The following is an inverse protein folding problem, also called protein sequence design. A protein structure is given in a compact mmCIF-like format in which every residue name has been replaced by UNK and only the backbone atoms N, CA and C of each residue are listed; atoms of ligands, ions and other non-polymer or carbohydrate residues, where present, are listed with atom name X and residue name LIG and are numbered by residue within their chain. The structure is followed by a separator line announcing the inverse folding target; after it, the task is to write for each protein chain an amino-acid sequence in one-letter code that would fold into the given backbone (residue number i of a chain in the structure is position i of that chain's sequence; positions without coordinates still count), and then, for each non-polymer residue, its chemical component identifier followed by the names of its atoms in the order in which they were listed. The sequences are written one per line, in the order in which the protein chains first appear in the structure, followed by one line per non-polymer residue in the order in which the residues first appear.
data_IF_664754388930
#
_entry.id   IF_664754388930
#
_cell.length_a   1.000
_cell.length_b   1.000
_cell.length_c   1.000
_cell.angle_alpha   90.00
_cell.angle_beta   90.00
_cell.angle_gamma   90.00
#
_symmetry.space_group_name_H-M   'P 1'
#
loop_
_entity.id
_entity.type
_entity.pdbx_description
1 polymer ?
#
# COMPACT_ATOMS: atom_id res chain seq x y z
N UNK A 1 6.59 -46.08 76.52
CA UNK A 1 5.99 -45.96 74.86
C UNK A 1 4.95 -46.74 74.98
N UNK A 2 3.72 -46.33 74.98
CA UNK A 2 1.70 -46.62 75.36
C UNK A 2 1.77 -47.51 74.36
N UNK A 3 1.50 -48.75 74.12
CA UNK A 3 1.05 -49.15 72.89
C UNK A 3 -0.57 -49.27 73.00
N UNK A 4 -1.04 -48.89 72.09
CA UNK A 4 -2.16 -48.49 71.29
C UNK A 4 -2.91 -49.61 71.58
N UNK A 5 -4.36 -50.09 72.38
CA UNK A 5 -5.23 -51.05 71.88
C UNK A 5 -4.91 -51.54 70.80
N UNK A 6 -5.07 -52.55 69.89
CA UNK A 6 -5.71 -53.29 68.74
C UNK A 6 -6.23 -52.74 68.22
N UNK A 7 -7.91 -52.64 68.70
CA UNK A 7 -9.29 -52.03 68.56
C UNK A 7 -8.77 -49.94 67.44
N UNK A 8 -7.75 -49.56 68.56
CA UNK A 8 -7.36 -47.86 68.37
C UNK A 8 -6.70 -47.83 66.99
N UNK A 9 -6.02 -49.02 66.86
CA UNK A 9 -5.15 -48.94 65.43
C UNK A 9 -5.36 -49.67 64.18
N UNK A 10 -6.64 -50.39 64.18
CA UNK A 10 -7.48 -50.73 62.97
C UNK A 10 -8.53 -49.23 62.88
N UNK A 11 -9.06 -49.09 63.85
CA UNK A 11 -9.37 -47.20 63.72
C UNK A 11 -8.98 -46.24 63.15
N UNK A 12 -7.74 -46.49 63.00
CA UNK A 12 -7.01 -45.13 62.89
C UNK A 12 -6.89 -45.65 61.33
N UNK A 13 -6.17 -47.14 60.96
CA UNK A 13 -5.78 -47.41 59.65
C UNK A 13 -6.87 -47.08 58.82
N UNK A 14 -8.60 -47.64 59.20
CA UNK A 14 -9.26 -47.01 58.41
C UNK A 14 -9.75 -45.40 58.18
N UNK A 15 -9.61 -44.70 59.57
CA UNK A 15 -9.25 -43.64 59.29
C UNK A 15 -8.34 -42.89 58.32
N UNK A 16 -7.62 -43.26 58.30
CA UNK A 16 -6.46 -42.94 57.14
C UNK A 16 -6.72 -43.14 55.96
N UNK A 17 -6.89 -44.48 55.50
CA UNK A 17 -8.20 -44.84 54.46
C UNK A 17 -9.29 -44.12 53.52
N UNK A 18 -9.69 -43.77 54.30
CA UNK A 18 -10.70 -42.70 54.26
C UNK A 18 -10.75 -41.45 53.90
N UNK A 19 -9.62 -41.00 54.35
CA UNK A 19 -9.00 -39.94 54.22
C UNK A 19 -7.89 -39.58 53.21
N UNK A 20 -7.30 -40.96 52.72
CA UNK A 20 -6.70 -40.36 51.13
C UNK A 20 -7.54 -41.01 50.39
N UNK A 21 -8.48 -41.29 50.14
CA UNK A 21 -9.60 -42.17 49.06
C UNK A 21 -10.26 -40.46 49.28
N UNK A 22 -10.82 -39.73 49.93
CA UNK A 22 -11.14 -38.31 49.88
C UNK A 22 -10.35 -37.09 49.28
N UNK A 23 -9.08 -37.53 49.66
CA UNK A 23 -8.07 -36.52 48.98
C UNK A 23 -7.97 -36.43 47.66
N UNK A 24 -8.08 -38.24 47.16
CA UNK A 24 -7.61 -38.35 46.14
C UNK A 24 -9.12 -37.95 45.18
N UNK A 25 -10.20 -37.97 45.27
CA UNK A 25 -11.67 -38.02 44.62
C UNK A 25 -11.68 -36.09 44.81
N UNK A 26 -11.18 -35.57 45.34
CA UNK A 26 -11.21 -34.17 45.28
C UNK A 26 -10.35 -33.67 44.45
N UNK A 27 -8.94 -34.17 44.54
CA UNK A 27 -7.51 -34.08 43.44
C UNK A 27 -8.54 -34.03 42.35
N UNK A 28 -8.97 -35.04 41.90
CA UNK A 28 -9.54 -35.52 40.31
C UNK A 28 -10.43 -34.56 40.24
N UNK A 29 -11.38 -34.20 41.37
CA UNK A 29 -12.49 -33.61 40.40
C UNK A 29 -11.86 -31.80 40.14
N UNK A 30 -10.96 -31.62 41.69
CA UNK A 30 -10.57 -30.40 40.94
C UNK A 30 -9.65 -30.07 39.40
N UNK A 31 -8.83 -31.17 39.31
CA UNK A 31 -8.05 -31.98 38.18
C UNK A 31 -9.02 -31.41 36.94
N UNK A 32 -10.06 -32.35 36.93
CA UNK A 32 -10.79 -32.56 35.90
C UNK A 32 -11.54 -31.39 35.10
N UNK A 33 -12.29 -30.27 36.52
CA UNK A 33 -12.68 -28.97 36.25
C UNK A 33 -11.58 -27.98 35.62
N UNK A 34 -10.30 -28.11 36.05
CA UNK A 34 -9.22 -26.84 35.26
C UNK A 34 -9.07 -27.73 33.85
N UNK A 35 -8.88 -28.70 33.71
CA UNK A 35 -8.49 -29.62 32.27
C UNK A 35 -9.80 -28.85 31.64
N UNK A 36 -11.02 -29.20 31.84
CA UNK A 36 -12.42 -28.96 31.06
C UNK A 36 -12.46 -27.05 30.62
N UNK A 37 -11.84 -26.32 31.81
CA UNK A 37 -11.81 -24.95 31.29
C UNK A 37 -10.50 -24.40 30.84
N UNK A 38 -9.78 -25.37 31.14
CA UNK A 38 -8.84 -24.73 29.91
C UNK A 38 -8.75 -25.15 28.07
N UNK A 39 -9.80 -26.41 28.36
CA UNK A 39 -10.01 -26.93 26.57
C UNK A 39 -11.32 -25.89 26.31
N UNK A 40 -12.53 -25.40 26.82
CA UNK A 40 -13.28 -24.37 26.92
C UNK A 40 -12.50 -22.90 26.41
N UNK A 41 -11.39 -22.94 26.71
CA UNK A 41 -10.67 -21.57 26.65
C UNK A 41 -9.80 -21.03 25.50
N UNK A 42 -8.76 -22.84 25.19
CA UNK A 42 -8.00 -23.14 23.90
C UNK A 42 -8.87 -23.34 22.64
N UNK A 43 -10.47 -23.74 22.91
CA UNK A 43 -11.06 -24.00 21.48
C UNK A 43 -10.76 -22.80 20.53
N UNK A 44 -11.75 -21.52 21.10
CA UNK A 44 -11.57 -20.36 20.50
C UNK A 44 -10.09 -19.55 19.61
N UNK A 45 -9.23 -19.82 20.35
CA UNK A 45 -7.82 -19.76 19.97
C UNK A 45 -7.68 -20.35 18.90
N UNK A 46 -8.01 -22.00 18.71
CA UNK A 46 -7.77 -22.70 18.00
C UNK A 46 -8.21 -22.78 16.31
N UNK A 47 -9.70 -22.14 16.76
CA UNK A 47 -10.57 -21.67 15.33
C UNK A 47 -9.83 -20.31 15.15
N UNK A 48 -9.31 -19.50 15.64
CA UNK A 48 -9.04 -18.14 15.26
C UNK A 48 -7.73 -18.59 14.41
N UNK A 49 -7.11 -19.11 14.86
CA UNK A 49 -5.70 -19.52 14.34
C UNK A 49 -5.53 -20.64 12.90
N UNK A 50 -7.00 -21.49 12.21
CA UNK A 50 -7.19 -22.27 11.43
C UNK A 50 -7.99 -20.77 10.63
N UNK A 51 -8.90 -19.94 10.74
CA UNK A 51 -9.18 -18.89 10.14
C UNK A 51 -8.09 -18.05 9.91
N UNK A 52 -7.27 -17.30 10.35
CA UNK A 52 -5.69 -16.85 10.01
C UNK A 52 -4.83 -17.07 9.16
N UNK A 53 -4.77 -18.99 9.40
CA UNK A 53 -4.26 -19.33 8.47
C UNK A 53 -4.81 -19.96 6.84
N UNK A 54 -6.04 -19.73 7.03
CA UNK A 54 -6.95 -19.96 5.80
C UNK A 54 -6.42 -18.51 4.84
N UNK A 55 -6.50 -17.14 5.67
CA UNK A 55 -6.49 -15.78 5.22
C UNK A 55 -5.26 -15.65 4.51
N UNK A 56 -4.22 -16.03 5.54
CA UNK A 56 -2.98 -16.00 5.19
C UNK A 56 -2.31 -16.57 3.68
N UNK A 57 -3.24 -17.84 3.18
CA UNK A 57 -3.06 -18.63 2.31
C UNK A 57 -3.61 -18.06 0.74
N UNK A 58 -5.05 -17.42 1.05
CA UNK A 58 -5.48 -16.57 0.36
C UNK A 58 -4.34 -15.74 -0.22
N UNK A 59 -4.02 -14.28 0.85
CA UNK A 59 -3.05 -13.48 0.85
C UNK A 59 -2.28 -13.72 -0.21
N UNK A 60 -1.44 -14.83 0.07
CA UNK A 60 -0.29 -15.59 -0.40
C UNK A 60 -0.44 -15.87 -1.97
N UNK A 61 -1.89 -16.37 -2.31
CA UNK A 61 -2.12 -16.76 -3.72
C UNK A 61 -2.43 -15.18 -4.16
N UNK A 62 -2.96 -14.54 -3.74
CA UNK A 62 -3.29 -13.35 -4.22
C UNK A 62 -2.13 -12.44 -4.64
N UNK A 63 -0.77 -12.56 -4.12
CA UNK A 63 0.33 -11.99 -4.24
C UNK A 63 1.28 -12.45 -5.05
N UNK A 64 1.06 -13.84 -5.48
CA UNK A 64 1.72 -14.80 -6.14
C UNK A 64 1.07 -14.21 -7.78
N UNK A 65 -0.22 -14.11 -7.75
CA UNK A 65 -1.45 -13.53 -9.44
C UNK A 65 -0.24 -12.17 -9.37
N UNK A 66 -0.24 -11.21 -8.47
CA UNK A 66 0.23 -9.90 -9.04
C UNK A 66 1.44 -9.63 -9.41
N UNK A 67 2.34 -10.66 -9.55
CA UNK A 67 3.97 -10.65 -10.16
C UNK A 67 3.21 -11.02 -11.37
N UNK A 68 2.85 -9.79 -12.25
CA UNK A 68 2.78 -9.50 -13.76
C UNK A 68 4.46 -9.54 -14.30
N UNK A 69 3.97 -11.37 -15.23
CA UNK A 69 4.62 -11.03 -16.13
C UNK A 69 4.23 -11.51 -17.52
N UNK A 70 4.32 -10.77 -18.62
CA UNK A 70 3.85 -10.53 -19.79
C UNK A 70 4.45 -11.12 -21.12
N UNK A 71 5.35 -11.61 -20.98
CA UNK A 71 6.26 -12.61 -21.30
C UNK A 71 7.01 -12.19 -22.50
N UNK A 72 7.49 -13.15 -23.23
CA UNK A 72 7.73 -12.39 -24.92
C UNK A 72 6.55 -12.76 -25.60
N UNK A 73 6.60 -12.27 -26.92
CA UNK A 73 5.72 -12.32 -28.03
C UNK A 73 5.15 -14.25 -28.19
N UNK A 74 3.85 -14.60 -28.16
CA UNK A 74 3.35 -16.28 -28.30
C UNK A 74 2.70 -16.41 -29.87
N UNK A 75 2.27 -14.97 -30.41
CA UNK A 75 1.61 -14.89 -31.31
C UNK A 75 2.13 -13.76 -32.23
N UNK A 76 1.90 -13.35 -34.15
CA UNK A 76 1.86 -13.22 -34.99
C UNK A 76 0.89 -12.19 -34.80
N UNK A 77 -0.20 -12.47 -34.25
CA UNK A 77 -1.19 -11.30 -34.09
C UNK A 77 -1.10 -10.18 -33.23
N UNK A 78 -0.37 -10.58 -31.96
CA UNK A 78 -0.05 -9.68 -30.59
C UNK A 78 0.96 -8.55 -31.34
N UNK A 79 0.24 -7.61 -31.82
CA UNK A 79 0.85 -6.04 -32.32
C UNK A 79 1.35 -5.63 -31.22
N UNK A 80 0.89 -5.30 -30.01
CA UNK A 80 0.73 -4.84 -28.96
C UNK A 80 2.45 -4.97 -28.18
N UNK A 81 3.14 -6.63 -28.41
CA UNK A 81 4.58 -6.87 -28.17
C UNK A 81 5.48 -6.62 -29.04
N UNK A 82 6.50 -6.28 -28.94
CA UNK A 82 7.55 -6.31 -29.74
C UNK A 82 8.64 -7.83 -29.32
N UNK A 83 9.58 -7.86 -30.03
CA UNK A 83 10.34 -8.89 -30.32
C UNK A 83 11.09 -9.17 -28.68
N UNK A 84 11.57 -8.24 -27.88
CA UNK A 84 12.48 -8.00 -26.72
C UNK A 84 11.91 -8.09 -25.80
N UNK A 85 10.35 -9.47 -25.82
CA UNK A 85 10.17 -9.63 -24.55
C UNK A 85 11.35 -10.39 -23.40
N UNK A 86 10.59 -10.60 -22.31
CA UNK A 86 11.23 -11.57 -21.71
C UNK A 86 10.61 -12.41 -20.71
N UNK A 87 11.09 -13.70 -20.31
CA UNK A 87 10.26 -14.77 -20.01
C UNK A 87 8.89 -15.45 -20.44
N UNK A 88 8.81 -16.11 -19.58
CA UNK A 88 7.26 -16.86 -20.15
C UNK A 88 6.03 -16.02 -19.59
N UNK A 89 4.97 -16.28 -20.33
CA UNK A 89 3.53 -15.06 -20.19
C UNK A 89 2.79 -15.89 -18.77
N UNK A 90 2.58 -15.15 -18.10
CA UNK A 90 1.83 -15.62 -16.68
C UNK A 90 0.12 -15.21 -17.35
N UNK A 91 -0.63 -16.03 -16.29
CA UNK A 91 -2.13 -15.57 -16.23
C UNK A 91 -2.62 -14.61 -16.03
N UNK A 92 -1.72 -13.21 -15.71
CA UNK A 92 -2.44 -12.17 -15.08
C UNK A 92 -1.96 -11.29 -16.58
N UNK A 93 -0.51 -11.81 -16.70
CA UNK A 93 0.00 -11.07 -18.32
C UNK A 93 -0.73 -11.18 -19.14
N UNK A 94 -1.46 -12.36 -19.60
CA UNK A 94 -1.82 -12.76 -20.57
C UNK A 94 -3.90 -11.78 -20.74
N UNK A 95 -4.36 -11.81 -19.51
CA UNK A 95 -4.86 -10.21 -19.26
C UNK A 95 -5.13 -9.08 -19.46
N UNK A 96 -3.19 -8.45 -19.15
CA UNK A 96 -2.66 -7.00 -19.37
C UNK A 96 -2.43 -7.31 -21.14
N UNK A 97 -2.06 -8.08 -21.77
CA UNK A 97 -2.22 -8.23 -23.49
C UNK A 97 -3.27 -7.97 -24.49
N UNK A 98 -4.33 -8.93 -23.61
CA UNK A 98 -5.83 -8.13 -24.24
C UNK A 98 -6.38 -7.51 -24.21
N UNK A 99 -6.08 -6.54 -22.69
CA UNK A 99 -6.57 -5.37 -22.39
C UNK A 99 -5.96 -3.90 -23.17
N UNK A 100 -4.30 -4.75 -23.34
CA UNK A 100 -3.65 -3.59 -24.20
C UNK A 100 -3.93 -4.02 -25.78
N UNK A 101 -4.44 -4.61 -26.77
CA UNK A 101 -5.06 -4.84 -27.68
C UNK A 101 -6.14 -4.66 -27.44
N UNK A 102 -6.94 -4.77 -26.69
CA UNK A 102 -8.51 -3.60 -27.12
C UNK A 102 -8.29 -2.74 -27.07
N UNK A 103 -7.42 -1.82 -26.60
CA UNK A 103 -6.93 -0.51 -26.37
C UNK A 103 -5.91 0.43 -27.29
N UNK A 104 -5.15 -0.32 -28.07
CA UNK A 104 -4.17 -0.50 -29.38
C UNK A 104 -3.10 0.20 -28.78
N UNK A 105 -3.23 -0.37 -27.36
CA UNK A 105 -1.52 0.37 -26.76
C UNK A 105 -0.44 -0.61 -26.48
N UNK A 106 0.74 -0.10 -26.90
CA UNK A 106 2.07 -0.94 -26.94
C UNK A 106 2.91 -0.79 -25.75
N UNK A 107 3.25 -2.13 -25.58
CA UNK A 107 4.74 -2.66 -24.44
C UNK A 107 5.71 -1.50 -24.84
N UNK A 108 6.00 -0.75 -24.81
CA UNK A 108 7.57 -0.03 -24.88
C UNK A 108 8.63 -0.96 -24.70
N UNK A 109 8.69 -1.49 -23.24
CA UNK A 109 9.67 -2.11 -22.78
C UNK A 109 10.17 -3.59 -23.77
N UNK A 110 8.78 -4.38 -24.74
CA UNK A 110 9.03 -5.30 -25.40
C UNK A 110 9.40 -4.74 -26.81
N UNK A 111 9.26 -3.37 -27.36
CA UNK A 111 9.49 -3.16 -28.61
C UNK A 111 10.92 -2.68 -28.59
N UNK A 112 11.34 -2.42 -27.65
CA UNK A 112 13.52 -1.82 -27.71
C UNK A 112 13.78 -2.49 -26.62
N UNK A 113 14.99 -3.21 -27.53
CA UNK A 113 16.16 -3.59 -26.82
C UNK A 113 17.08 -2.74 -25.76
N UNK A 114 16.40 -3.03 -24.07
CA UNK A 114 17.37 -2.08 -23.13
C UNK A 114 18.35 -2.90 -23.51
N UNK A 115 19.81 -1.77 -23.27
CA UNK A 115 21.25 -2.37 -22.93
C UNK A 115 21.34 -2.82 -21.45
N UNK A 116 22.03 -4.14 -21.75
CA UNK A 116 22.32 -4.87 -20.24
C UNK A 116 23.02 -3.65 -19.18
N UNK A 117 23.56 -2.91 -19.47
CA UNK A 117 23.50 -1.90 -18.67
C UNK A 117 22.41 -1.32 -17.78
N UNK A 118 21.67 -1.02 -18.09
CA UNK A 118 20.26 -0.41 -18.18
C UNK A 118 19.07 -1.20 -17.51
N UNK A 119 19.31 -2.43 -17.46
CA UNK A 119 18.57 -3.66 -16.85
C UNK A 119 18.89 -3.60 -14.92
N UNK A 120 18.82 -2.58 -14.68
CA UNK A 120 19.27 -2.24 -13.12
C UNK A 120 17.98 -3.69 -12.49
N UNK A 121 16.62 -3.54 -12.84
CA UNK A 121 15.81 -4.69 -12.29
C UNK A 121 16.05 -6.04 -12.14
N UNK A 122 17.22 -6.36 -13.12
CA UNK A 122 17.15 -7.73 -12.98
C UNK A 122 18.14 -8.65 -12.66
N UNK A 123 19.68 -7.62 -11.92
CA UNK A 123 20.50 -7.75 -11.34
C UNK A 123 20.23 -7.37 -9.73
N UNK A 124 19.17 -9.22 -9.43
CA UNK A 124 19.19 -9.42 -8.10
C UNK A 124 20.38 -10.26 -7.50
N UNK A 125 21.37 -9.17 -7.09
CA UNK A 125 22.47 -9.92 -6.33
C UNK A 125 22.26 -11.52 -6.12
N UNK A 126 22.63 -12.57 -6.74
CA UNK A 126 22.60 -13.94 -6.71
C UNK A 126 21.78 -14.21 -5.12
N UNK A 127 20.79 -15.14 -5.26
CA UNK A 127 19.95 -15.51 -3.23
C UNK A 127 19.24 -14.60 -3.18
N UNK A 128 19.12 -13.68 -3.62
CA UNK A 128 17.95 -12.48 -2.47
C UNK A 128 16.74 -12.98 -3.10
N UNK A 129 16.65 -13.67 -4.34
CA UNK A 129 14.97 -14.33 -4.83
C UNK A 129 14.76 -15.20 -4.16
N UNK A 130 15.92 -16.26 -3.71
CA UNK A 130 15.83 -17.82 -3.17
C UNK A 130 15.73 -17.54 -1.46
N UNK A 131 15.89 -16.16 -0.97
CA UNK A 131 15.99 -15.60 0.20
C UNK A 131 14.80 -15.38 0.44
N UNK A 132 13.70 -14.62 -1.09
CA UNK A 132 12.41 -14.10 -0.79
C UNK A 132 11.38 -15.37 -0.59
N UNK A 133 11.80 -16.00 -1.32
CA UNK A 133 11.18 -17.85 -1.62
C UNK A 133 10.72 -18.49 -0.13
N UNK A 134 12.32 -18.21 0.64
CA UNK A 134 12.51 -19.28 1.47
C UNK A 134 11.71 -19.05 2.67
N UNK A 135 10.69 -17.86 3.13
CA UNK A 135 10.19 -17.62 4.00
C UNK A 135 10.44 -16.96 5.46
N UNK A 136 9.95 -16.64 5.90
CA UNK A 136 9.43 -15.02 7.03
C UNK A 136 11.04 -15.56 8.33
N UNK A 137 11.81 -16.62 8.42
CA UNK A 137 12.75 -16.60 9.10
C UNK A 137 13.53 -15.29 9.53
N UNK A 138 14.13 -15.14 10.44
CA UNK A 138 14.69 -13.75 11.14
C UNK A 138 16.20 -13.87 10.46
N UNK A 139 17.02 -14.96 10.32
CA UNK A 139 17.86 -14.83 9.58
C UNK A 139 17.87 -14.58 7.46
N UNK A 140 16.94 -14.88 6.99
CA UNK A 140 16.73 -14.70 5.54
C UNK A 140 16.34 -12.83 5.90
N UNK A 141 15.70 -12.07 7.12
CA UNK A 141 15.32 -11.22 6.96
C UNK A 141 16.53 -10.13 7.11
N UNK A 142 17.43 -10.63 7.72
CA UNK A 142 18.65 -10.02 8.38
C UNK A 142 19.67 -9.96 7.14
N UNK A 143 19.74 -11.10 6.50
CA UNK A 143 20.65 -11.56 5.34
C UNK A 143 19.63 -10.42 3.59
N UNK A 144 18.43 -10.20 3.83
CA UNK A 144 17.98 -9.42 2.83
C UNK A 144 18.16 -8.03 3.12
N UNK A 145 18.29 -7.61 4.73
CA UNK A 145 18.42 -6.19 4.78
C UNK A 145 20.07 -6.01 4.66
N UNK A 146 20.67 -7.43 5.14
CA UNK A 146 22.11 -6.36 4.39
C UNK A 146 22.46 -6.61 3.34
N UNK A 147 21.75 -7.45 1.56
CA UNK A 147 22.12 -7.24 0.42
C UNK A 147 21.51 -6.10 0.66
N UNK A 148 20.41 -5.44 0.76
CA UNK A 148 19.74 -4.45 0.54
C UNK A 148 20.62 -3.29 0.90
N UNK A 149 21.41 -3.15 2.21
CA UNK A 149 22.24 -1.99 2.18
C UNK A 149 23.21 -1.92 1.51
N UNK A 150 24.32 -3.04 1.20
CA UNK A 150 24.87 -3.19 -0.08
C UNK A 150 24.64 -2.55 -1.33
N UNK A 151 23.34 -2.99 -1.68
CA UNK A 151 23.05 -2.18 -3.08
C UNK A 151 22.48 -1.24 -3.05
N UNK A 152 21.52 -0.49 -2.20
CA UNK A 152 21.79 0.94 -2.01
C UNK A 152 23.63 1.78 -1.63
N UNK A 153 24.00 1.22 -1.30
CA UNK A 153 25.50 1.39 -1.01
C UNK A 153 26.36 1.89 -2.67
N UNK A 154 26.01 0.83 -3.66
CA UNK A 154 26.84 0.66 -4.94
C UNK A 154 25.69 1.46 -5.71
N UNK A 155 24.62 1.72 -5.39
CA UNK A 155 23.65 2.96 -6.26
C UNK A 155 24.14 4.04 -6.00
N UNK A 156 24.93 4.32 -4.40
CA UNK A 156 25.04 5.88 -4.20
C UNK A 156 26.39 5.96 -5.05
N UNK A 157 27.54 5.08 -4.94
CA UNK A 157 28.55 5.39 -5.49
C UNK A 157 28.77 5.58 -6.91
N UNK A 158 27.73 4.43 -7.51
CA UNK A 158 27.56 4.84 -8.92
C UNK A 158 27.35 6.25 -9.67
N UNK A 159 26.08 6.64 -8.46
CA UNK A 159 25.72 8.06 -8.93
C UNK A 159 26.24 9.07 -8.61
N UNK A 160 27.34 9.02 -7.66
CA UNK A 160 28.49 9.47 -7.29
C UNK A 160 29.89 10.05 -8.48
N UNK A 161 30.26 8.78 -8.71
CA UNK A 161 31.04 8.43 -9.45
C UNK A 161 30.76 9.06 -11.11
N UNK A 162 29.21 8.95 -11.85
CA UNK A 162 28.80 9.29 -12.65
C UNK A 162 28.81 10.99 -12.83
N UNK A 163 28.19 11.38 -11.71
CA UNK A 163 28.39 13.26 -11.57
C UNK A 163 30.00 13.29 -11.33
N UNK A 164 30.92 12.65 -11.05
CA UNK A 164 32.52 13.80 -10.76
C UNK A 164 32.71 13.20 -12.38
N UNK A 165 32.58 11.96 -12.73
CA UNK A 165 33.12 11.63 -14.25
C UNK A 165 32.43 12.82 -15.34
N UNK A 166 31.06 13.15 -14.95
CA UNK A 166 30.43 14.01 -16.23
C UNK A 166 31.00 15.67 -15.41
N UNK A 167 31.28 15.91 -14.08
CA UNK A 167 32.01 17.42 -14.15
C UNK A 167 33.75 17.04 -14.52
N UNK A 168 34.51 16.29 -14.43
CA UNK A 168 35.72 16.20 -14.94
C UNK A 168 35.64 16.30 -16.24
N UNK A 169 34.71 15.95 -17.10
CA UNK A 169 34.86 15.85 -18.72
C UNK A 169 34.77 17.10 -18.94
N UNK A 170 33.25 17.77 -18.31
CA UNK A 170 33.17 19.05 -18.66
C UNK A 170 34.66 20.80 -18.60
N UNK A 171 34.88 20.03 -16.71
CA UNK A 171 36.11 20.89 -16.49
C UNK A 171 37.24 20.80 -17.80
N UNK A 172 38.17 19.64 -17.81
CA UNK A 172 38.61 19.40 -18.78
C UNK A 172 38.60 20.03 -20.55
N UNK A 173 37.29 19.70 -20.46
CA UNK A 173 37.21 19.92 -22.33
C UNK A 173 37.34 21.83 -22.25
N UNK A 174 36.26 22.27 -21.36
CA UNK A 174 35.87 23.48 -21.74
C UNK A 174 35.95 24.41 -20.29
N UNK A 175 36.36 23.90 -19.23
CA UNK A 175 36.72 25.23 -18.17
C UNK A 175 35.53 25.51 -17.31
N UNK A 176 34.25 25.08 -17.56
CA UNK A 176 32.65 24.96 -17.55
C UNK A 176 32.10 24.59 -16.59
N UNK A 177 31.90 24.50 -15.30
CA UNK A 177 30.87 24.12 -14.79
C UNK A 177 30.06 23.56 -15.36
N UNK A 178 29.44 24.95 -15.47
CA UNK A 178 27.87 25.34 -15.71
C UNK A 178 27.12 23.97 -17.30
N UNK A 179 27.70 23.70 -18.12
CA UNK A 179 27.56 22.51 -19.32
C UNK A 179 27.54 21.04 -18.10
N UNK A 180 28.19 20.89 -17.48
CA UNK A 180 27.81 19.72 -16.35
C UNK A 180 26.38 19.64 -15.89
N UNK A 181 26.30 20.96 -15.03
CA UNK A 181 25.38 21.39 -14.32
C UNK A 181 23.92 20.95 -15.10
N UNK A 182 24.08 21.75 -16.25
CA UNK A 182 22.93 21.28 -17.30
C UNK A 182 22.86 20.29 -17.55
N UNK A 183 23.57 19.44 -17.87
CA UNK A 183 23.46 18.34 -18.46
C UNK A 183 22.88 17.02 -17.41
N UNK A 184 23.45 16.66 -15.98
CA UNK A 184 23.21 16.67 -14.56
C UNK A 184 21.76 16.52 -14.59
N UNK A 185 21.10 18.01 -14.99
CA UNK A 185 19.57 18.70 -14.58
C UNK A 185 18.73 17.85 -15.28
N UNK A 186 19.22 17.47 -16.97
CA UNK A 186 18.56 17.66 -17.76
C UNK A 186 18.29 15.93 -17.37
N UNK A 187 19.13 14.98 -17.59
CA UNK A 187 19.22 13.85 -16.98
C UNK A 187 17.87 13.08 -15.80
N UNK A 188 17.88 14.08 -14.67
CA UNK A 188 16.56 13.82 -13.95
C UNK A 188 15.28 14.38 -14.32
N UNK A 189 14.94 14.77 -15.35
CA UNK A 189 13.95 15.22 -15.48
C UNK A 189 12.85 14.06 -16.85
N UNK A 190 13.40 13.28 -17.68
CA UNK A 190 12.97 12.46 -18.42
C UNK A 190 12.88 11.52 -17.76
N UNK A 191 11.82 10.70 -17.25
CA UNK A 191 11.00 9.56 -17.49
C UNK A 191 11.30 8.59 -18.28
N UNK A 192 11.24 8.95 -19.73
CA UNK A 192 11.81 8.22 -20.94
C UNK A 192 12.74 9.57 -21.86
N UNK A 193 13.81 8.44 -22.17
CA UNK A 193 14.54 9.29 -22.87
C UNK A 193 13.96 9.07 -24.08
N UNK A 194 14.04 10.68 -24.88
CA UNK A 194 13.28 11.14 -26.21
C UNK A 194 13.82 10.40 -27.22
N UNK A 195 12.93 9.50 -27.21
CA UNK A 195 12.68 8.51 -28.62
C UNK A 195 12.72 9.07 -29.67
N UNK A 196 13.69 9.25 -30.27
CA UNK A 196 14.05 9.23 -32.08
C UNK A 196 13.05 8.03 -32.70
N UNK A 197 12.23 8.14 -33.23
CA UNK A 197 11.80 7.88 -35.13
C UNK A 197 12.53 8.91 -35.57
N UNK A 198 13.02 8.39 -36.90
CA UNK A 198 13.70 8.98 -38.24
C UNK A 198 13.12 10.21 -38.52
N UNK A 199 11.29 10.29 -38.52
CA UNK A 199 11.00 11.63 -38.59
C UNK A 199 10.12 11.97 -37.61
N UNK A 200 9.55 11.74 -36.51
CA UNK A 200 9.32 12.80 -35.24
C UNK A 200 9.69 12.46 -34.45
N UNK A 201 9.66 13.52 -33.31
CA UNK A 201 9.97 13.41 -31.59
C UNK A 201 8.17 13.45 -31.12
N UNK A 202 8.06 12.61 -30.55
CA UNK A 202 6.85 12.08 -29.47
C UNK A 202 7.02 12.96 -28.36
N UNK A 203 6.50 14.22 -28.12
CA UNK A 203 6.45 14.49 -26.70
C UNK A 203 4.80 15.08 -26.64
N UNK A 204 4.19 13.72 -26.24
CA UNK A 204 3.35 14.47 -25.41
C UNK A 204 2.65 13.35 -24.35
N UNK A 205 2.27 13.53 -22.80
CA UNK A 205 1.74 13.26 -21.97
C UNK A 205 0.26 12.92 -22.08
N UNK A 206 -0.03 11.95 -23.20
CA UNK A 206 -1.64 11.25 -22.77
C UNK A 206 -1.90 10.76 -21.40
N UNK A 207 -2.95 11.18 -20.47
CA UNK A 207 -3.10 10.81 -19.48
C UNK A 207 -3.38 9.12 -19.54
N UNK A 208 -2.30 8.56 -18.58
CA UNK A 208 -2.33 7.51 -18.52
C UNK A 208 -3.32 6.41 -18.23
N UNK A 209 -3.30 5.57 -19.18
CA UNK A 209 -4.91 4.98 -19.63
C UNK A 209 -4.24 3.88 -18.26
N UNK A 210 -3.55 3.51 -17.10
CA UNK A 210 -3.33 2.25 -15.98
C UNK A 210 -4.06 3.00 -15.05
N UNK A 211 -4.42 4.20 -14.67
CA UNK A 211 -5.30 4.12 -13.51
C UNK A 211 -7.05 3.90 -13.76
N UNK A 212 -7.03 3.62 -15.13
CA UNK A 212 -8.78 3.11 -15.55
C UNK A 212 -8.55 1.33 -15.31
N UNK A 213 -7.21 0.87 -15.84
CA UNK A 213 -6.72 -0.59 -16.29
C UNK A 213 -7.31 -1.45 -14.55
N UNK A 214 -5.96 -0.40 -14.07
CA UNK A 214 -5.99 -1.05 -12.53
C UNK A 214 -7.74 -0.99 -11.88
N UNK A 215 -8.42 0.33 -12.09
CA UNK A 215 -9.56 0.07 -11.39
C UNK A 215 -10.57 -0.87 -11.97
N UNK A 216 -10.47 -1.15 -13.52
CA UNK A 216 -11.47 -2.27 -13.93
C UNK A 216 -10.89 -3.45 -13.27
N UNK A 217 -9.64 -3.92 -13.13
CA UNK A 217 -8.85 -5.29 -12.47
C UNK A 217 -9.98 -5.41 -11.11
N UNK A 218 -9.65 -4.09 -10.28
CA UNK A 218 -9.77 -4.31 -8.77
C UNK A 218 -11.34 -4.48 -8.65
N UNK A 219 -12.13 -4.16 -10.06
CA UNK A 219 -13.49 -3.62 -10.06
C UNK A 219 -14.27 -5.34 -10.11
N UNK A 220 -13.60 -6.20 -10.72
CA UNK A 220 -14.11 -7.38 -11.22
C UNK A 220 -13.71 -8.42 -9.62
N UNK A 221 -13.38 -7.91 -8.71
CA UNK A 221 -12.82 -8.88 -7.40
C UNK A 221 -13.59 -8.88 -6.44
N UNK A 222 -14.85 -8.35 -6.26
CA UNK A 222 -15.55 -8.46 -4.69
C UNK A 222 -17.20 -9.47 -5.85
N UNK A 223 -16.94 -10.77 -5.10
CA UNK A 223 -18.39 -10.95 -4.41
C UNK A 223 -17.95 -11.60 -2.98
N UNK A 224 -19.17 -10.94 -2.15
CA UNK A 224 -18.99 -11.07 -0.77
C UNK A 224 -19.27 -9.94 0.22
N UNK A 225 -19.34 -8.95 0.24
CA UNK A 225 -20.08 -8.16 1.54
C UNK A 225 -20.75 -8.43 2.17
N UNK A 226 -20.46 -9.29 3.16
CA UNK A 226 -21.02 -9.93 4.20
C UNK A 226 -20.42 -9.42 6.02
N UNK A 227 -21.69 -8.71 5.71
CA UNK A 227 -21.93 -8.21 7.17
C UNK A 227 -20.91 -8.37 8.94
N UNK A 228 -20.84 -7.28 9.05
CA UNK A 228 -20.19 -7.52 10.46
C UNK A 228 -20.37 -5.89 11.11
N UNK A 229 -21.48 -5.88 11.11
CA UNK A 229 -21.54 -4.14 11.90
C UNK A 229 -21.58 -4.55 13.95
N UNK A 230 -20.65 -4.11 14.51
CA UNK A 230 -20.62 -3.78 15.77
C UNK A 230 -20.00 -3.16 16.81
N UNK A 231 -20.66 -2.31 16.66
CA UNK A 231 -20.69 -1.28 18.15
C UNK A 231 -22.04 -0.56 18.45
N UNK A 232 -23.36 -1.19 18.79
CA UNK A 232 -24.11 -0.57 19.71
C UNK A 232 -24.22 0.98 20.25
N UNK A 233 -25.02 1.70 19.55
CA UNK A 233 -25.87 2.49 20.67
C UNK A 233 -27.18 3.33 20.23
N UNK A 234 -28.60 3.50 21.10
CA UNK A 234 -30.06 2.87 20.26
C UNK A 234 -30.73 4.03 19.70
N UNK A 235 -32.05 3.93 18.87
CA UNK A 235 -32.51 4.31 17.65
C UNK A 235 -33.01 5.63 18.29
N UNK A 236 -32.98 6.83 17.59
CA UNK A 236 -34.15 7.87 17.71
C UNK A 236 -34.45 8.67 16.37
N UNK A 237 -35.57 8.42 15.89
CA UNK A 237 -36.69 9.16 15.14
C UNK A 237 -35.99 10.01 14.23
N UNK A 238 -36.35 9.77 12.74
CA UNK A 238 -36.90 10.85 12.24
C UNK A 238 -36.12 11.71 11.08
N UNK A 239 -35.78 11.68 10.42
CA UNK A 239 -34.88 12.86 9.53
C UNK A 239 -35.20 14.25 9.38
N UNK A 240 -34.80 15.05 9.71
CA UNK A 240 -35.02 16.72 9.06
C UNK A 240 -33.90 17.50 8.49
N UNK A 241 -34.27 17.62 7.29
CA UNK A 241 -33.18 18.81 6.96
C UNK A 241 -31.68 18.85 7.18
N UNK A 242 -31.31 18.38 5.88
CA UNK A 242 -29.37 18.57 5.68
C UNK A 242 -29.27 19.87 5.71
N UNK A 243 -28.52 20.50 6.70
CA UNK A 243 -28.05 21.71 6.91
C UNK A 243 -26.49 21.82 7.01
N UNK A 244 -26.15 22.06 5.45
CA UNK A 244 -24.80 21.86 5.30
C UNK A 244 -24.09 22.67 6.40
N UNK A 245 -22.75 22.10 6.90
CA UNK A 245 -21.97 23.34 7.93
C UNK A 245 -21.24 24.49 7.42
N UNK A 246 -21.60 25.56 8.05
CA UNK A 246 -20.98 26.62 7.79
C UNK A 246 -19.19 26.56 7.62
N UNK A 247 -18.56 26.95 6.80
CA UNK A 247 -17.10 26.85 6.70
C UNK A 247 -16.60 27.58 8.08
N UNK A 248 -15.62 27.26 8.57
CA UNK A 248 -15.34 27.43 9.75
C UNK A 248 -13.43 28.31 9.31
N UNK A 249 -13.59 29.27 9.89
CA UNK A 249 -12.34 30.34 9.57
C UNK A 249 -10.70 29.85 10.02
N UNK A 250 -11.28 28.41 10.92
CA UNK A 250 -9.94 27.43 10.93
C UNK A 250 -9.70 27.08 10.03
N UNK A 251 -10.65 26.57 9.21
CA UNK A 251 -10.23 25.69 7.94
C UNK A 251 -9.70 26.79 6.76
N UNK A 252 -10.53 27.59 6.80
CA UNK A 252 -10.24 28.24 6.02
C UNK A 252 -8.48 29.23 6.01
N UNK A 253 -8.05 28.95 7.30
CA UNK A 253 -6.63 29.49 7.16
C UNK A 253 -5.72 28.29 7.56
N UNK A 254 -5.97 27.12 7.54
CA UNK A 254 -5.59 26.01 7.45
C UNK A 254 -5.68 25.70 5.87
N UNK A 255 -6.56 25.81 5.11
CA UNK A 255 -6.21 25.61 3.24
C UNK A 255 -5.48 26.65 2.51
N UNK A 256 -5.85 28.00 3.51
CA UNK A 256 -4.59 29.00 3.05
C UNK A 256 -3.24 29.11 3.05
N UNK A 257 -3.11 28.62 4.31
CA UNK A 257 -1.05 27.86 4.97
C UNK A 257 -0.79 26.53 3.74
N UNK A 258 -1.81 25.85 3.39
CA UNK A 258 -1.51 24.61 2.76
C UNK A 258 -0.93 25.34 1.20
N UNK A 259 -1.46 25.93 0.68
CA UNK A 259 -0.91 26.43 -0.57
C UNK A 259 0.37 26.40 -0.61
N UNK A 260 1.32 26.33 -2.30
CA UNK A 260 2.72 26.27 -2.03
C UNK A 260 2.77 27.70 -2.49
N UNK A 261 4.04 27.85 -1.99
CA UNK A 261 4.86 29.38 -2.56
C UNK A 261 5.17 29.41 -3.87
N UNK A 262 5.62 30.22 -4.75
CA UNK A 262 6.29 30.81 -5.57
C UNK A 262 5.60 29.93 -7.36
N UNK A 263 3.88 30.31 -6.97
CA UNK A 263 3.13 29.67 -8.02
C UNK A 263 3.22 30.99 -8.40
N UNK A 264 2.74 31.22 -10.11
CA UNK A 264 2.75 32.34 -11.04
C UNK A 264 1.09 32.56 -10.52
N UNK A 265 0.99 33.92 -9.96
CA UNK A 265 -0.58 34.52 -9.64
C UNK A 265 -1.04 34.65 -11.04
N UNK A 266 -2.21 34.11 -10.86
CA UNK A 266 -3.34 34.07 -11.91
C UNK A 266 -3.36 35.61 -12.53
N UNK A 267 -4.81 35.54 -13.23
CA UNK A 267 -5.22 37.05 -14.08
C UNK A 267 -5.31 38.00 -13.09
N UNK A 268 -5.37 37.22 -11.72
CA UNK A 268 -6.04 38.55 -10.66
C UNK A 268 -4.66 39.17 -9.93
N UNK A 269 -3.36 39.21 -10.53
CA UNK A 269 -2.35 39.53 -9.92
C UNK A 269 -1.59 39.09 -8.26
N UNK A 270 -2.65 38.32 -7.51
CA UNK A 270 -2.63 38.13 -6.28
C UNK A 270 -1.64 36.78 -6.26
N UNK A 271 -0.52 36.84 -5.51
CA UNK A 271 0.44 36.08 -5.05
C UNK A 271 -0.26 35.04 -3.92
N UNK A 272 0.35 33.71 -3.19
CA UNK A 272 0.15 33.09 -2.69
C UNK A 272 1.08 33.55 -1.28
N UNK A 273 2.02 34.14 -1.69
CA UNK A 273 2.80 34.48 -0.40
C UNK A 273 1.76 35.91 0.20
N UNK A 274 1.37 37.26 -0.63
CA UNK A 274 0.49 37.89 0.07
C UNK A 274 -0.53 37.13 0.49
N UNK A 275 -1.65 36.31 0.45
CA UNK A 275 -2.35 35.58 0.84
C UNK A 275 -2.11 34.98 2.33
N UNK A 276 -0.95 34.44 2.36
CA UNK A 276 -0.43 33.85 3.62
C UNK A 276 0.22 34.90 4.71
N UNK A 277 0.98 36.21 3.58
CA UNK A 277 1.52 36.91 4.68
C UNK A 277 0.33 37.70 5.65
N UNK A 278 -1.07 38.23 4.70
CA UNK A 278 -2.06 38.85 5.62
C UNK A 278 -3.29 38.01 5.33
N UNK A 279 -2.56 36.69 6.25
CA UNK A 279 -4.16 35.62 6.32
C UNK A 279 -4.79 35.90 7.11
N UNK A 280 -4.22 37.00 8.82
CA UNK A 280 -5.26 37.12 10.27
C UNK A 280 -6.07 38.20 9.27
N UNK A 281 -5.99 39.32 8.25
CA UNK A 281 -7.09 39.88 7.60
C UNK A 281 -8.13 39.62 6.52
N UNK A 282 -7.14 38.83 5.98
CA UNK A 282 -8.70 38.17 5.38
C UNK A 282 -9.14 36.89 5.54
N UNK A 283 -8.72 36.05 6.40
CA UNK A 283 -9.91 34.92 6.60
C UNK A 283 -11.44 35.31 6.48
N UNK A 284 -11.56 36.25 7.81
CA UNK A 284 -12.99 36.79 7.78
C UNK A 284 -13.79 37.29 6.67
N UNK A 285 -13.20 37.68 5.70
CA UNK A 285 -13.46 38.34 4.57
C UNK A 285 -13.94 36.79 3.70
N UNK A 286 -12.96 35.98 3.66
CA UNK A 286 -12.74 34.89 2.60
C UNK A 286 -14.10 33.47 3.48
N UNK A 287 -14.36 33.62 4.21
CA UNK A 287 -14.95 32.69 5.25
C UNK A 287 -16.26 33.47 4.79
N UNK A 288 -16.71 34.14 4.81
CA UNK A 288 -18.00 35.30 4.67
C UNK A 288 -18.35 34.88 3.06
N UNK A 289 -17.02 35.25 2.04
CA UNK A 289 -17.54 34.76 0.46
C UNK A 289 -17.79 33.73 0.68
N UNK A 290 -17.01 32.79 0.97
CA UNK A 290 -17.05 31.31 1.10
C UNK A 290 -19.02 30.86 1.05
N UNK A 291 -19.07 30.90 2.80
CA UNK A 291 -20.31 30.71 3.24
C UNK A 291 -21.95 31.32 2.22
N UNK A 292 -21.56 32.87 1.69
CA UNK A 292 -22.18 32.76 0.78
C UNK A 292 -22.45 32.40 -0.55
N UNK A 293 -21.26 31.78 -1.41
CA UNK A 293 -21.27 31.22 -2.25
C UNK A 293 -22.09 29.53 -1.89
N UNK A 294 -21.52 29.02 -0.33
CA UNK A 294 -22.48 27.62 -0.44
C UNK A 294 -24.25 28.04 -0.02
N UNK A 295 -24.13 29.27 0.51
CA UNK A 295 -25.87 29.53 0.25
C UNK A 295 -26.45 29.59 -0.93
N UNK A 296 -25.80 30.43 -1.85
CA UNK A 296 -26.21 30.53 -3.23
C UNK A 296 -26.44 29.05 -3.94
N UNK A 297 -25.48 28.12 -3.56
CA UNK A 297 -25.67 27.05 -4.06
C UNK A 297 -26.72 25.81 -3.48
N UNK A 298 -26.71 25.90 -2.47
CA UNK A 298 -27.78 25.23 -1.65
C UNK A 298 -29.21 25.89 -2.01
N UNK A 299 -29.57 26.82 -2.56
CA UNK A 299 -30.75 28.05 -2.93
C UNK A 299 -30.86 27.41 -4.64
N UNK A 300 -29.92 27.60 -4.83
CA UNK A 300 -29.85 26.82 -6.81
C UNK A 300 -30.44 25.19 -6.86
N UNK A 301 -29.99 24.29 -5.66
CA UNK A 301 -30.07 23.21 -5.99
C UNK A 301 -31.44 22.81 -5.37
N UNK A 302 -31.91 23.55 -4.48
CA UNK A 302 -33.61 23.29 -4.18
C UNK A 302 -33.98 24.02 -4.84
N UNK A 303 -34.20 25.02 -5.74
CA UNK A 303 -35.22 25.05 -6.86
C UNK A 303 -34.84 24.25 -8.10
N UNK A 304 -34.07 23.88 -8.60
CA UNK A 304 -33.83 22.59 -9.58
C UNK A 304 -34.55 21.10 -8.53
N UNK A 305 -34.53 20.99 -7.25
CA UNK A 305 -35.29 20.13 -7.30
C UNK A 305 -36.71 20.15 -7.29
N UNK A 306 -37.28 21.13 -7.04
CA UNK A 306 -38.18 21.82 -7.17
C UNK A 306 -39.33 21.56 -8.44
N UNK A 307 -38.44 21.74 -9.65
CA UNK A 307 -38.91 21.48 -11.32
C UNK A 307 -38.60 20.18 -11.82
N UNK A 308 -38.68 19.52 -11.36
CA UNK A 308 -38.72 17.86 -11.38
C UNK A 308 -40.23 17.75 -11.16
N UNK A 309 -41.26 17.74 -12.22
CA UNK A 309 -42.21 17.34 -11.93
C UNK A 309 -42.39 17.25 -13.81
#
# INVERSE_FOLDING_TARGET
MAQLSPEKSLLLEVMTEKMDIQTRTITENITSNILRKIEEEMKPLVEENEKLKNQVERLNKKTKISNEIVGTRQSSCEYVLGPFGYSERSRSGQKLVQFLMEHNLTVLNSKYKKKAKNKWTSICPDGKKDLILNGTKKENITAITEISKKMKESIRKDRKDKRLKTLEYHIRRTGEVKKALKELRKTGKQCIPNLKRKEEIITLRKKLVTTNFYRKLHEIQEPDKDQYSDTDTPPTAKAPLETVPESLPSEVEKATKSQKMEKSSRLDNIANELLKGTIKDITPNLTHIFNNILSIIVFLNNRLNHISF
#
